data_IF_460868881750
#
_entry.id   IF_460868881750
#
_cell.length_a   1.000
_cell.length_b   1.000
_cell.length_c   1.000
_cell.angle_alpha   90.00
_cell.angle_beta   90.00
_cell.angle_gamma   90.00
#
_symmetry.space_group_name_H-M   'P 1'
#
loop_
_entity.id
_entity.type
_entity.pdbx_description
1 polymer ?
#
# COMPACT_ATOMS: atom_id res chain seq x y z
N UNK A 1 44.32 -35.67 72.12
CA UNK A 1 45.41 -34.78 72.24
C UNK A 1 44.87 -33.57 71.30
N UNK A 2 45.32 -32.28 71.29
CA UNK A 2 44.58 -31.35 70.81
C UNK A 2 45.93 -30.89 69.25
N UNK A 3 45.43 -30.81 68.47
CA UNK A 3 46.39 -30.34 67.08
C UNK A 3 45.11 -29.62 66.32
N UNK A 4 45.40 -28.34 65.58
CA UNK A 4 44.88 -27.11 65.87
C UNK A 4 43.79 -27.07 64.26
N UNK A 5 42.95 -26.00 64.53
CA UNK A 5 41.86 -25.46 63.05
C UNK A 5 42.54 -24.84 61.67
N UNK A 6 42.37 -25.36 60.93
CA UNK A 6 42.79 -24.30 60.15
C UNK A 6 41.79 -23.88 59.42
N UNK A 7 41.87 -22.02 59.09
CA UNK A 7 40.53 -21.54 58.22
C UNK A 7 40.77 -21.73 57.13
N UNK A 8 39.13 -22.20 56.83
CA UNK A 8 39.08 -22.37 55.33
C UNK A 8 38.37 -20.72 54.94
N UNK A 9 39.55 -20.09 53.82
CA UNK A 9 38.92 -19.04 53.35
C UNK A 9 38.25 -19.64 52.08
N UNK A 10 36.52 -19.17 51.91
CA UNK A 10 35.68 -19.83 51.20
C UNK A 10 35.89 -18.35 49.73
N UNK A 11 36.42 -18.54 48.79
CA UNK A 11 36.08 -17.33 47.51
C UNK A 11 34.94 -18.24 47.10
N UNK A 12 34.45 -16.69 47.50
CA UNK A 12 32.78 -17.03 46.55
C UNK A 12 33.03 -16.45 44.92
N UNK A 13 32.81 -17.25 44.32
CA UNK A 13 32.88 -17.14 42.83
C UNK A 13 31.31 -16.22 42.37
N UNK A 14 31.36 -14.76 42.62
CA UNK A 14 30.08 -14.49 41.30
C UNK A 14 29.99 -14.81 40.40
N UNK A 15 29.65 -15.71 39.97
CA UNK A 15 29.17 -15.86 38.58
C UNK A 15 27.84 -14.70 37.80
N UNK A 16 28.48 -13.57 37.39
CA UNK A 16 27.71 -12.29 36.53
C UNK A 16 27.69 -13.24 35.15
N UNK A 17 26.63 -14.22 35.59
CA UNK A 17 25.60 -13.92 33.78
C UNK A 17 25.56 -13.20 33.09
N UNK A 18 25.91 -13.33 31.78
CA UNK A 18 25.80 -12.12 31.02
C UNK A 18 24.54 -12.34 30.90
N UNK A 19 24.20 -11.19 31.13
CA UNK A 19 22.26 -10.98 30.83
C UNK A 19 22.26 -10.93 29.10
N UNK A 20 21.92 -11.89 28.34
CA UNK A 20 21.58 -12.35 27.43
C UNK A 20 20.28 -11.16 27.20
N UNK A 21 20.54 -9.82 26.49
CA UNK A 21 19.44 -9.24 25.67
C UNK A 21 19.03 -10.09 24.58
N UNK A 22 17.94 -10.64 24.46
CA UNK A 22 17.16 -11.18 23.54
C UNK A 22 17.17 -10.12 22.70
N UNK A 23 17.53 -9.39 21.67
CA UNK A 23 17.06 -8.86 20.75
C UNK A 23 15.80 -9.46 20.06
N UNK A 24 14.68 -9.52 20.27
CA UNK A 24 13.57 -9.68 19.89
C UNK A 24 13.98 -9.18 18.44
N UNK A 25 14.49 -10.10 17.47
CA UNK A 25 14.27 -9.97 16.07
C UNK A 25 13.21 -10.04 15.75
N UNK A 26 12.78 -9.25 15.37
CA UNK A 26 11.25 -9.33 14.89
C UNK A 26 11.15 -10.28 13.58
N UNK A 27 10.55 -11.61 12.95
CA UNK A 27 10.67 -12.46 12.74
C UNK A 27 10.65 -11.60 11.17
N UNK A 28 11.52 -11.67 10.15
CA UNK A 28 11.74 -11.82 8.74
C UNK A 28 10.48 -12.14 8.38
N UNK A 29 9.82 -11.21 7.29
CA UNK A 29 8.33 -10.91 6.66
C UNK A 29 8.54 -12.08 5.51
N UNK A 30 8.95 -13.16 5.89
CA UNK A 30 8.68 -14.14 4.51
C UNK A 30 7.55 -15.16 4.61
N UNK A 31 6.54 -14.63 4.95
CA UNK A 31 5.12 -14.67 5.23
C UNK A 31 4.01 -14.12 4.03
N UNK A 32 4.51 -14.39 2.72
CA UNK A 32 4.04 -13.99 1.72
C UNK A 32 3.57 -14.61 0.95
N UNK A 33 2.34 -15.20 0.14
CA UNK A 33 1.25 -13.97 0.45
C UNK A 33 0.31 -14.03 1.35
N UNK A 34 -0.69 -13.35 1.68
CA UNK A 34 -1.12 -13.06 2.91
C UNK A 34 -2.61 -13.31 1.95
N UNK A 35 -3.77 -13.60 3.53
CA UNK A 35 -5.17 -14.52 2.95
C UNK A 35 -5.52 -13.35 3.84
N UNK A 36 -7.43 -13.98 3.72
CA UNK A 36 -8.26 -13.40 4.58
C UNK A 36 -8.71 -14.53 5.23
N UNK A 37 -9.33 -14.39 6.49
CA UNK A 37 -9.73 -15.55 7.14
C UNK A 37 -10.60 -14.82 8.11
N UNK A 38 -12.12 -14.19 7.63
CA UNK A 38 -13.35 -14.02 7.99
C UNK A 38 -12.89 -12.41 8.50
N UNK A 39 -12.14 -11.86 9.69
CA UNK A 39 -12.32 -10.13 9.55
C UNK A 39 -10.97 -10.05 9.19
N UNK A 40 -9.76 -11.29 9.39
CA UNK A 40 -8.52 -10.62 9.60
C UNK A 40 -7.62 -11.20 8.36
N UNK A 41 -6.81 -10.72 8.22
CA UNK A 41 -5.63 -10.87 7.36
C UNK A 41 -4.65 -11.38 8.13
N UNK A 42 -4.44 -13.10 7.12
CA UNK A 42 -3.61 -13.36 7.77
C UNK A 42 -2.60 -14.14 6.76
N UNK A 43 -1.30 -14.60 7.30
CA UNK A 43 -0.04 -15.47 6.57
C UNK A 43 -0.70 -16.52 6.46
N UNK A 44 0.46 -17.26 5.46
CA UNK A 44 0.89 -18.36 5.12
C UNK A 44 0.53 -19.57 6.31
N UNK A 45 0.95 -18.95 7.86
CA UNK A 45 0.88 -20.04 9.16
C UNK A 45 -0.08 -19.86 9.90
N UNK A 46 -0.91 -19.13 9.21
CA UNK A 46 -2.37 -18.44 10.01
C UNK A 46 -1.94 -17.67 11.18
N UNK A 47 -1.02 -16.87 11.02
CA UNK A 47 -1.04 -15.97 11.93
C UNK A 47 -1.56 -14.45 11.18
N UNK A 48 -2.30 -13.45 12.48
CA UNK A 48 -2.70 -12.59 12.05
C UNK A 48 -1.88 -11.41 11.85
N UNK A 49 -2.10 -10.76 10.48
CA UNK A 49 -1.00 -10.11 9.99
C UNK A 49 -1.88 -8.97 10.09
N UNK A 50 -1.29 -7.40 10.84
CA UNK A 50 -2.07 -5.68 11.25
C UNK A 50 -0.66 -5.10 10.13
N UNK A 51 -1.98 -4.95 8.49
CA UNK A 51 -1.03 -3.49 8.09
C UNK A 51 -0.81 -2.40 8.53
N UNK A 52 0.19 -2.01 9.10
CA UNK A 52 -0.18 -0.50 8.98
C UNK A 52 0.88 0.44 8.52
N UNK A 53 0.22 1.03 7.69
CA UNK A 53 0.78 1.70 6.37
C UNK A 53 0.90 2.86 6.30
N UNK A 54 1.85 3.29 5.62
CA UNK A 54 1.48 5.26 4.86
C UNK A 54 1.38 4.77 4.27
N UNK A 55 0.91 5.94 3.18
CA UNK A 55 0.51 6.25 1.94
C UNK A 55 1.35 7.20 1.28
N UNK A 56 1.92 7.13 0.00
CA UNK A 56 2.60 7.39 -0.59
C UNK A 56 2.25 8.06 -2.14
N UNK A 57 2.79 9.03 -2.42
CA UNK A 57 1.92 9.23 -3.69
C UNK A 57 2.97 9.53 -4.54
N UNK A 58 2.13 8.65 -5.78
CA UNK A 58 3.46 8.79 -6.74
C UNK A 58 1.79 8.29 -8.48
N UNK A 59 0.90 9.11 -8.02
CA UNK A 59 -0.27 9.00 -8.79
C UNK A 59 -0.61 10.76 -9.41
N UNK A 60 0.39 11.66 -9.36
CA UNK A 60 0.06 12.78 -9.63
C UNK A 60 0.75 13.10 -10.97
N UNK A 61 0.61 14.42 -11.48
CA UNK A 61 1.10 14.65 -12.66
C UNK A 61 2.40 14.65 -13.29
N UNK A 62 3.44 14.18 -12.10
CA UNK A 62 4.81 13.74 -12.49
C UNK A 62 4.67 12.36 -12.68
N UNK A 63 3.72 11.41 -12.13
CA UNK A 63 4.18 9.90 -12.15
C UNK A 63 5.10 9.79 -11.41
N UNK A 64 5.87 10.12 -10.46
CA UNK A 64 6.88 9.31 -9.85
C UNK A 64 6.52 9.99 -8.02
N UNK A 65 6.99 8.80 -7.68
CA UNK A 65 6.65 9.03 -5.47
C UNK A 65 7.73 10.52 -5.39
N UNK A 66 6.67 10.95 -4.72
CA UNK A 66 7.03 12.13 -3.99
C UNK A 66 7.78 12.43 -3.07
N UNK A 67 8.78 13.68 -2.74
CA UNK A 67 10.07 13.37 -1.90
C UNK A 67 11.24 12.87 -2.71
N UNK A 68 11.52 12.42 -3.98
CA UNK A 68 12.78 11.33 -4.34
C UNK A 68 13.82 12.90 -4.97
N UNK A 69 13.13 13.83 -4.87
CA UNK A 69 13.95 15.42 -5.11
C UNK A 69 14.67 15.90 -3.75
N UNK A 70 14.12 15.52 -2.49
CA UNK A 70 14.79 16.10 -0.96
C UNK A 70 15.48 14.40 -0.61
N UNK A 71 15.21 13.04 -0.55
CA UNK A 71 16.10 12.45 0.23
C UNK A 71 16.27 11.01 -1.31
N UNK A 72 17.30 10.44 -1.14
CA UNK A 72 17.34 9.23 -1.19
C UNK A 72 16.57 8.34 -0.81
N UNK A 73 16.00 7.39 -1.87
CA UNK A 73 14.86 6.43 -2.03
C UNK A 73 14.94 5.26 -1.06
N UNK A 74 16.14 5.05 -0.85
CA UNK A 74 16.46 4.35 0.43
C UNK A 74 16.66 4.35 1.70
N UNK A 75 16.54 6.17 1.99
CA UNK A 75 16.44 6.56 3.03
C UNK A 75 15.51 7.10 3.36
N UNK A 76 13.94 6.98 2.48
CA UNK A 76 12.97 7.21 2.59
C UNK A 76 12.01 5.71 2.98
N UNK A 77 12.46 4.93 2.25
CA UNK A 77 11.71 3.39 2.80
C UNK A 77 12.49 3.27 4.21
N UNK A 78 13.94 3.23 4.83
CA UNK A 78 13.99 2.57 5.69
C UNK A 78 14.01 3.25 6.81
N UNK A 79 13.41 4.55 6.58
CA UNK A 79 12.44 5.78 7.44
C UNK A 79 11.28 5.62 7.89
N UNK A 80 10.51 4.89 7.00
CA UNK A 80 9.14 4.69 6.74
C UNK A 80 9.21 3.30 7.86
N UNK A 81 10.18 2.47 7.97
CA UNK A 81 10.76 1.27 8.91
C UNK A 81 10.77 1.52 10.08
N UNK A 82 11.19 2.48 10.20
CA UNK A 82 11.90 3.47 11.89
C UNK A 82 10.96 4.03 12.36
N UNK A 83 9.79 4.70 11.28
CA UNK A 83 8.64 5.06 12.03
C UNK A 83 7.63 3.92 12.96
N UNK A 84 7.92 2.33 12.44
CA UNK A 84 7.10 1.41 12.86
C UNK A 84 5.92 1.03 11.89
N UNK A 85 5.85 1.54 10.44
CA UNK A 85 4.80 0.85 9.60
C UNK A 85 5.88 -0.06 8.99
N UNK A 86 4.92 -1.05 9.16
CA UNK A 86 5.15 -2.39 7.94
C UNK A 86 4.75 -2.50 6.51
N UNK A 87 4.37 -1.21 5.95
CA UNK A 87 3.45 -0.88 4.46
C UNK A 87 3.23 0.39 3.82
N UNK A 88 3.48 0.22 2.72
CA UNK A 88 3.00 1.75 1.99
C UNK A 88 2.11 1.33 1.33
N UNK A 89 1.22 2.13 1.24
CA UNK A 89 0.09 1.88 -0.06
C UNK A 89 0.46 3.41 -1.12
N UNK A 90 0.82 2.77 -2.39
CA UNK A 90 1.71 3.20 -3.15
C UNK A 90 0.38 3.95 -4.17
N UNK A 91 0.43 4.86 -4.27
CA UNK A 91 -0.50 5.36 -5.38
C UNK A 91 -0.33 4.78 -6.90
N UNK A 92 -0.71 4.75 -7.98
CA UNK A 92 -0.28 5.05 -9.35
C UNK A 92 -1.71 5.36 -10.17
N UNK A 93 -1.61 6.04 -11.10
CA UNK A 93 -2.33 6.86 -12.13
C UNK A 93 -2.80 5.78 -13.40
N UNK A 94 -3.89 5.33 -13.56
CA UNK A 94 -4.51 4.48 -14.70
C UNK A 94 -3.62 4.69 -16.26
N UNK A 95 -3.12 6.22 -16.31
CA UNK A 95 -2.40 6.36 -17.67
C UNK A 95 -1.28 6.11 -17.66
N UNK A 96 -0.62 5.91 -16.58
CA UNK A 96 0.65 5.43 -16.26
C UNK A 96 0.99 4.63 -16.88
N UNK A 97 0.31 3.64 -17.10
CA UNK A 97 0.33 2.03 -17.42
C UNK A 97 -0.66 1.72 -18.98
N UNK A 98 -1.71 2.55 -19.28
CA UNK A 98 -2.32 2.06 -20.32
C UNK A 98 -1.70 3.76 -21.14
N UNK A 99 -0.75 4.46 -21.36
CA UNK A 99 -0.71 5.15 -22.38
C UNK A 99 0.55 5.58 -22.66
N UNK A 100 1.24 4.54 -23.80
CA UNK A 100 2.20 3.99 -23.86
C UNK A 100 3.80 5.44 -24.36
N UNK A 101 2.86 6.98 -24.75
CA UNK A 101 3.61 7.76 -24.86
C UNK A 101 3.72 8.26 -23.11
N UNK A 102 3.09 8.29 -22.27
CA UNK A 102 3.38 8.69 -20.93
C UNK A 102 4.22 7.94 -20.47
N UNK A 103 3.86 5.94 -20.37
CA UNK A 103 4.86 5.40 -19.68
C UNK A 103 6.56 5.20 -20.20
N UNK A 104 6.49 5.81 -21.27
CA UNK A 104 7.83 5.91 -21.95
C UNK A 104 8.36 7.18 -21.43
N UNK A 105 7.96 8.35 -21.42
CA UNK A 105 8.43 9.51 -20.99
C UNK A 105 9.29 9.08 -19.59
N UNK A 106 10.80 10.13 -20.13
CA UNK A 106 11.24 9.68 -18.45
C UNK A 106 11.14 10.34 -17.60
N UNK A 107 11.72 10.46 -16.39
CA UNK A 107 11.40 11.30 -15.39
C UNK A 107 11.81 12.40 -15.65
N UNK A 108 13.34 12.58 -16.24
CA UNK A 108 13.25 14.34 -16.84
C UNK A 108 12.31 14.99 -17.60
N UNK A 109 11.83 14.10 -18.30
CA UNK A 109 10.95 14.78 -19.56
C UNK A 109 9.80 14.92 -18.54
N UNK A 110 9.17 14.06 -17.71
CA UNK A 110 8.02 14.56 -16.97
C UNK A 110 8.05 16.04 -16.06
N UNK A 111 8.97 15.54 -15.64
CA UNK A 111 9.47 17.23 -14.81
C UNK A 111 9.65 18.15 -15.45
N UNK A 112 10.59 18.16 -16.47
CA UNK A 112 10.67 19.53 -17.47
C UNK A 112 9.30 19.91 -18.29
N UNK A 113 8.61 19.18 -18.44
CA UNK A 113 7.68 19.24 -18.84
C UNK A 113 6.55 20.47 -18.26
N UNK A 114 7.16 19.95 -16.69
CA UNK A 114 6.00 20.69 -15.55
C UNK A 114 6.86 21.78 -15.07
N UNK A 115 8.26 21.95 -15.47
CA UNK A 115 8.32 23.47 -15.26
C UNK A 115 9.17 23.21 -13.87
N UNK A 116 9.37 21.56 -13.18
CA UNK A 116 10.06 21.49 -12.08
C UNK A 116 11.61 21.20 -12.16
N UNK A 117 12.26 22.04 -12.45
CA UNK A 117 13.71 22.47 -12.91
C UNK A 117 14.75 22.02 -11.26
N UNK A 118 14.19 22.62 -10.11
CA UNK A 118 14.55 22.43 -8.97
C UNK A 118 14.27 21.10 -8.48
N UNK A 119 13.65 20.20 -9.14
CA UNK A 119 13.65 19.07 -8.71
C UNK A 119 14.27 18.29 -9.56
N UNK A 120 14.42 18.03 -10.72
CA UNK A 120 15.09 17.57 -11.57
C UNK A 120 16.86 17.83 -10.96
N UNK A 121 17.33 18.94 -10.37
CA UNK A 121 18.60 19.12 -9.71
C UNK A 121 18.88 18.35 -8.83
N UNK A 122 17.21 18.25 -7.69
CA UNK A 122 17.61 17.46 -6.48
C UNK A 122 17.42 15.91 -6.86
N UNK A 123 16.87 15.63 -7.79
CA UNK A 123 17.03 14.08 -8.24
C UNK A 123 17.98 13.54 -8.90
N UNK A 124 18.68 14.68 -9.31
CA UNK A 124 20.35 14.53 -9.77
C UNK A 124 21.32 14.00 -8.88
N UNK A 125 20.81 14.79 -7.73
CA UNK A 125 21.69 14.50 -6.18
C UNK A 125 21.41 13.28 -5.43
N UNK A 126 20.07 13.19 -5.28
CA UNK A 126 19.62 12.11 -4.46
C UNK A 126 19.51 11.17 -4.50
N UNK A 127 19.47 10.76 -6.35
CA UNK A 127 18.68 9.70 -6.97
C UNK A 127 18.78 9.75 -8.39
N UNK A 128 20.37 9.80 -8.72
CA UNK A 128 20.77 9.94 -10.07
C UNK A 128 20.04 9.09 -11.23
N UNK A 129 19.92 7.99 -10.65
CA UNK A 129 19.93 6.49 -11.75
C UNK A 129 18.34 6.20 -11.88
N UNK A 130 17.51 7.19 -11.57
CA UNK A 130 15.95 7.07 -12.12
C UNK A 130 15.30 8.10 -12.71
N UNK A 131 16.51 9.31 -13.05
CA UNK A 131 15.93 10.53 -13.75
C UNK A 131 16.18 10.54 -14.99
N UNK A 132 16.86 9.51 -15.64
CA UNK A 132 16.74 9.24 -17.31
C UNK A 132 15.78 7.75 -17.18
N UNK A 133 15.25 7.15 -16.66
CA UNK A 133 14.17 6.13 -16.53
C UNK A 133 13.01 6.46 -16.89
N UNK A 134 12.23 5.52 -18.04
CA UNK A 134 10.77 5.72 -18.43
C UNK A 134 10.08 5.76 -16.60
N UNK A 135 9.08 6.67 -16.87
CA UNK A 135 7.84 6.62 -15.23
C UNK A 135 7.82 5.33 -14.97
N UNK A 136 7.00 4.40 -15.92
CA UNK A 136 6.91 3.23 -15.39
C UNK A 136 8.37 2.41 -14.54
N UNK A 137 9.21 2.26 -15.37
CA UNK A 137 10.49 2.03 -14.74
C UNK A 137 10.82 2.42 -13.12
N UNK A 138 10.56 3.62 -13.07
CA UNK A 138 10.63 4.82 -11.94
C UNK A 138 9.49 4.27 -11.12
N UNK A 139 8.71 3.83 -10.84
CA UNK A 139 7.49 3.08 -10.47
C UNK A 139 8.04 2.00 -10.04
N UNK A 140 8.49 1.12 -10.92
CA UNK A 140 9.42 -0.59 -10.41
C UNK A 140 10.40 -0.59 -9.21
N UNK A 141 11.20 0.76 -9.64
CA UNK A 141 12.41 0.54 -8.73
C UNK A 141 12.09 1.74 -7.76
N UNK A 142 10.98 2.42 -7.76
CA UNK A 142 10.37 2.04 -6.17
C UNK A 142 9.71 1.14 -4.93
N UNK A 143 8.84 0.26 -5.98
CA UNK A 143 8.31 -1.32 -5.82
C UNK A 143 9.42 -2.08 -5.19
N UNK A 144 10.72 -2.28 -5.75
CA UNK A 144 11.48 -2.62 -5.87
C UNK A 144 12.60 -2.63 -4.58
N UNK A 145 13.04 -1.38 -3.90
CA UNK A 145 13.51 -0.65 -2.85
C UNK A 145 12.68 -0.89 -1.90
N UNK A 146 11.28 -0.61 -1.70
CA UNK A 146 10.09 -1.37 -0.86
C UNK A 146 10.49 -2.24 -0.65
N UNK A 147 10.72 -3.14 -1.48
CA UNK A 147 11.02 -4.76 -1.24
C UNK A 147 12.09 -5.33 -0.70
N UNK A 148 13.24 -4.62 -1.36
CA UNK A 148 14.59 -4.98 -0.52
C UNK A 148 14.67 -4.41 0.90
N UNK A 149 14.14 -3.36 1.19
CA UNK A 149 13.66 -2.69 2.95
C UNK A 149 12.46 -3.86 3.60
N UNK A 150 12.47 -4.54 3.19
CA UNK A 150 10.91 -5.68 3.58
C UNK A 150 9.72 -4.83 4.04
N UNK A 151 9.51 -3.80 3.50
CA UNK A 151 8.21 -3.06 3.26
C UNK A 151 6.91 -3.82 2.67
N UNK A 152 6.37 -4.18 3.29
CA UNK A 152 5.04 -4.35 1.95
C UNK A 152 4.35 -3.37 1.61
N UNK A 153 3.78 -3.63 0.14
CA UNK A 153 3.24 -2.75 -0.91
C UNK A 153 1.98 -2.79 -1.11
N UNK A 154 1.04 -2.21 -0.89
CA UNK A 154 -0.07 -2.34 -1.52
C UNK A 154 -0.08 -1.00 -2.49
N UNK A 155 -0.70 -1.68 -4.02
CA UNK A 155 -0.25 -0.91 -4.95
C UNK A 155 -2.46 -0.12 -5.73
N UNK A 156 -1.99 1.05 -5.32
CA UNK A 156 -3.64 1.37 -5.67
C UNK A 156 -4.00 2.68 -6.59
N UNK A 157 -4.75 1.99 -7.25
CA UNK A 157 -5.03 2.82 -8.83
C UNK A 157 -6.06 3.96 -8.07
N UNK A 158 -5.26 4.98 -8.12
CA UNK A 158 -5.72 6.17 -7.13
C UNK A 158 -6.93 7.08 -8.10
N UNK A 159 -6.31 7.06 -9.48
CA UNK A 159 -6.91 8.29 -10.57
C UNK A 159 -6.44 7.78 -11.90
N UNK A 160 -7.50 8.07 -13.04
CA UNK A 160 -7.23 7.52 -14.35
C UNK A 160 -5.91 8.42 -14.40
N UNK A 161 -6.68 9.80 -14.97
CA UNK A 161 -5.72 11.05 -15.64
C UNK A 161 -4.38 11.61 -14.14
N UNK A 162 -3.24 11.11 -14.62
CA UNK A 162 -2.42 11.93 -13.31
C UNK A 162 -3.06 13.38 -13.00
N UNK A 163 -2.64 13.60 -11.78
CA UNK A 163 -3.03 14.71 -10.95
C UNK A 163 -3.92 14.87 -9.84
N UNK A 164 -4.35 16.04 -9.19
CA UNK A 164 -4.97 15.84 -7.61
C UNK A 164 -6.37 15.05 -7.56
N UNK A 165 -6.45 14.46 -6.32
CA UNK A 165 -7.74 14.09 -5.85
C UNK A 165 -7.82 14.63 -5.05
N UNK A 166 -9.48 14.71 -4.28
CA UNK A 166 -10.13 13.82 -4.97
C UNK A 166 -11.34 14.85 -4.97
N UNK A 167 -12.12 15.38 -5.69
CA UNK A 167 -13.78 16.11 -5.61
C UNK A 167 -15.01 15.01 -6.79
N UNK A 168 -16.00 15.50 -6.21
CA UNK A 168 -17.46 14.79 -7.11
C UNK A 168 -17.14 15.56 -8.68
N UNK A 169 -16.63 16.38 -8.81
CA UNK A 169 -16.29 16.69 -10.13
C UNK A 169 -15.16 17.10 -10.91
N UNK A 170 -14.21 15.79 -10.89
CA UNK A 170 -12.78 15.78 -11.24
C UNK A 170 -13.02 14.81 -12.34
N UNK A 171 -14.47 14.36 -12.81
CA UNK A 171 -14.19 13.66 -13.93
C UNK A 171 -13.53 12.10 -13.68
N UNK A 172 -13.22 11.69 -12.75
CA UNK A 172 -12.54 10.03 -11.78
C UNK A 172 -13.57 9.38 -11.36
N UNK A 173 -14.45 9.95 -10.35
CA UNK A 173 -15.16 9.75 -9.78
C UNK A 173 -15.69 8.31 -9.60
N UNK A 174 -16.41 7.67 -10.56
CA UNK A 174 -16.98 6.81 -10.97
C UNK A 174 -16.98 6.10 -12.16
N UNK A 175 -17.23 4.97 -12.36
CA UNK A 175 -17.59 4.50 -14.02
C UNK A 175 -18.37 4.95 -14.87
N UNK A 176 -17.95 5.18 -15.86
CA UNK A 176 -18.16 5.99 -17.05
C UNK A 176 -18.33 7.60 -16.59
N UNK A 177 -17.40 8.38 -15.74
CA UNK A 177 -16.84 9.47 -16.06
C UNK A 177 -15.81 9.61 -16.88
N UNK A 178 -15.53 10.93 -17.71
CA UNK A 178 -14.77 11.44 -18.61
C UNK A 178 -13.60 10.37 -18.92
N UNK A 179 -12.81 10.18 -17.87
CA UNK A 179 -11.91 9.86 -17.33
C UNK A 179 -11.10 8.43 -16.67
N UNK A 180 -12.81 8.02 -16.60
CA UNK A 180 -12.71 6.53 -15.67
C UNK A 180 -13.27 5.65 -17.02
N UNK A 181 -12.61 5.25 -17.65
CA UNK A 181 -12.93 4.15 -18.70
C UNK A 181 -12.98 2.94 -18.55
N UNK A 182 -13.50 1.95 -17.89
CA UNK A 182 -13.99 0.92 -17.49
C UNK A 182 -13.36 -0.29 -18.49
N UNK A 183 -12.92 -0.15 -19.33
CA UNK A 183 -12.20 -1.23 -19.97
C UNK A 183 -10.73 -1.04 -20.32
N UNK A 184 -10.57 0.63 -20.56
CA UNK A 184 -8.86 0.52 -20.11
C UNK A 184 -8.89 0.44 -18.45
N UNK A 185 -9.40 0.60 -17.58
CA UNK A 185 -9.20 0.77 -16.31
C UNK A 185 -8.85 -1.49 -15.96
N UNK A 186 -9.70 -2.08 -16.77
CA UNK A 186 -9.44 -3.65 -16.53
C UNK A 186 -8.08 -3.62 -17.42
N UNK A 187 -7.71 -3.03 -18.61
CA UNK A 187 -6.81 -3.06 -18.99
C UNK A 187 -5.11 -2.63 -17.99
N UNK A 188 -5.16 -1.54 -17.38
CA UNK A 188 -4.61 -0.93 -15.91
C UNK A 188 -4.20 -2.27 -15.63
N UNK A 189 -5.72 -2.17 -14.55
CA UNK A 189 -5.61 -3.50 -13.28
C UNK A 189 -4.55 -4.80 -14.23
N UNK A 190 -4.80 -5.39 -15.16
CA UNK A 190 -4.15 -6.81 -15.97
C UNK A 190 -2.54 -6.36 -15.98
N UNK A 191 -2.56 -4.90 -16.49
CA UNK A 191 -0.93 -4.44 -16.04
C UNK A 191 -0.18 -4.59 -15.20
N UNK A 192 -0.59 -4.10 -14.25
CA UNK A 192 -0.14 -3.40 -12.71
C UNK A 192 -0.12 -4.97 -12.13
N UNK A 193 -0.97 -6.00 -12.36
CA UNK A 193 -1.22 -7.21 -11.51
C UNK A 193 -0.19 -8.20 -12.24
N UNK A 194 -0.02 -7.97 -13.60
CA UNK A 194 0.94 -8.75 -14.33
C UNK A 194 2.51 -8.54 -14.22
N UNK A 195 2.53 -7.02 -14.03
CA UNK A 195 3.81 -6.49 -13.70
C UNK A 195 4.48 -7.02 -12.52
N UNK A 196 3.67 -6.94 -11.41
CA UNK A 196 4.48 -7.38 -10.24
C UNK A 196 3.51 -9.04 -9.79
N UNK A 197 3.67 -9.74 -10.47
CA UNK A 197 3.23 -11.20 -10.20
C UNK A 197 4.88 -11.98 -9.83
N UNK A 198 4.85 -12.20 -8.56
CA UNK A 198 6.41 -12.77 -8.47
C UNK A 198 6.99 -11.67 -7.29
N UNK A 199 6.23 -10.25 -7.17
CA UNK A 199 6.52 -9.81 -6.30
C UNK A 199 6.33 -9.85 -4.83
N UNK A 200 6.90 -10.65 -4.50
CA UNK A 200 6.16 -11.19 -3.19
C UNK A 200 5.93 -9.86 -2.38
N UNK A 201 6.38 -8.84 -2.14
CA UNK A 201 6.45 -7.80 -0.92
C UNK A 201 5.15 -6.97 -1.55
N UNK A 202 4.58 -7.19 -2.75
CA UNK A 202 2.93 -6.68 -3.28
C UNK A 202 2.34 -7.55 -2.70
N UNK A 203 1.78 -7.11 -1.89
CA UNK A 203 0.47 -7.89 -1.06
C UNK A 203 -0.89 -7.66 -1.27
N UNK A 204 -0.74 -6.56 -1.98
CA UNK A 204 -2.37 -6.02 -2.19
C UNK A 204 -2.47 -5.44 -3.46
N UNK A 205 -3.34 -5.44 -4.07
CA UNK A 205 -3.80 -4.16 -5.14
C UNK A 205 -5.34 -3.70 -4.72
N UNK A 206 -5.48 -2.41 -4.63
CA UNK A 206 -7.05 -1.55 -4.35
C UNK A 206 -6.71 -1.31 -5.63
N UNK A 207 -8.28 -2.14 -6.26
CA UNK A 207 -9.13 -1.73 -7.19
C UNK A 207 -9.13 -0.51 -8.13
N UNK A 208 -9.34 0.87 -7.14
CA UNK A 208 -10.16 2.05 -7.09
C UNK A 208 -9.68 2.71 -6.18
N UNK A 209 -9.17 3.81 -6.01
CA UNK A 209 -9.23 4.71 -4.78
C UNK A 209 -10.77 5.42 -4.56
N UNK A 210 -11.80 5.40 -3.42
CA UNK A 210 -12.90 6.71 -3.40
C UNK A 210 -13.43 6.59 -4.50
N UNK A 211 -14.67 5.42 -4.21
CA UNK A 211 -15.95 5.76 -6.30
C UNK A 211 -16.23 7.06 -5.21
N UNK A 212 -16.85 7.65 -6.19
CA UNK A 212 -18.10 9.13 -5.38
C UNK A 212 -18.64 9.95 -6.52
N UNK A 213 -19.35 10.45 -7.03
CA UNK A 213 -20.16 11.41 -7.45
C UNK A 213 -20.96 10.94 -7.76
N UNK A 214 -21.99 11.77 -8.82
CA UNK A 214 -23.40 12.00 -9.35
C UNK A 214 -24.12 10.48 -10.25
N UNK A 215 -23.13 9.78 -10.40
CA UNK A 215 -23.30 8.58 -10.97
C UNK A 215 -23.16 6.81 -10.51
N UNK A 216 -22.76 7.19 -9.06
CA UNK A 216 -22.88 6.26 -8.37
C UNK A 216 -23.95 5.27 -8.57
N UNK A 217 -23.67 3.89 -9.00
CA UNK A 217 -25.06 2.69 -8.95
C UNK A 217 -24.28 1.93 -8.53
N UNK A 218 -25.28 0.91 -7.66
CA UNK A 218 -25.01 -0.85 -7.06
C UNK A 218 -25.02 -1.67 -8.49
N UNK A 219 -25.18 -1.40 -9.41
CA UNK A 219 -25.57 -1.78 -10.47
C UNK A 219 -23.89 -2.00 -11.07
N UNK A 220 -23.92 -1.35 -11.86
CA UNK A 220 -22.19 -0.29 -12.06
C UNK A 220 -21.00 -0.85 -10.90
N UNK A 221 -21.15 -0.96 -10.04
CA UNK A 221 -20.02 -1.14 -9.29
C UNK A 221 -20.17 -2.50 -8.83
N UNK A 222 -20.92 -3.82 -8.84
CA UNK A 222 -21.39 -5.10 -8.77
C UNK A 222 -20.81 -5.50 -10.25
N UNK A 223 -21.22 -4.98 -11.42
CA UNK A 223 -20.62 -5.16 -12.52
C UNK A 223 -19.06 -5.05 -12.66
N UNK A 224 -18.09 -3.97 -12.34
CA UNK A 224 -16.99 -3.50 -12.60
C UNK A 224 -15.98 -3.70 -11.64
N UNK A 225 -16.52 -3.61 -10.23
CA UNK A 225 -15.86 -4.46 -8.73
C UNK A 225 -15.20 -5.62 -8.93
N UNK A 226 -16.72 -6.55 -9.29
CA UNK A 226 -16.24 -8.09 -9.28
C UNK A 226 -15.39 -8.42 -10.58
N UNK A 227 -15.68 -7.73 -11.83
CA UNK A 227 -14.87 -7.68 -12.96
C UNK A 227 -13.21 -7.63 -12.50
N UNK A 228 -13.09 -6.60 -12.15
CA UNK A 228 -11.69 -5.87 -11.63
C UNK A 228 -10.82 -7.02 -10.88
N UNK A 229 -11.79 -7.57 -9.93
CA UNK A 229 -11.52 -8.55 -8.59
C UNK A 229 -11.22 -9.47 -9.46
N UNK A 230 -11.66 -10.50 -10.22
CA UNK A 230 -11.50 -11.40 -11.06
C UNK A 230 -10.39 -11.38 -12.05
N UNK A 231 -9.48 -10.27 -12.67
CA UNK A 231 -8.89 -10.04 -13.24
C UNK A 231 -7.34 -10.07 -12.95
N UNK A 232 -7.94 -9.35 -11.48
CA UNK A 232 -6.30 -8.63 -10.79
C UNK A 232 -6.19 -10.54 -10.16
N UNK A 233 -6.89 -11.16 -9.55
CA UNK A 233 -6.66 -12.35 -9.10
C UNK A 233 -5.99 -13.59 -10.07
N UNK A 234 -6.74 -13.46 -11.01
CA UNK A 234 -6.24 -14.43 -12.46
C UNK A 234 -4.58 -14.04 -12.97
N UNK A 235 -4.15 -12.31 -13.02
CA UNK A 235 -3.15 -12.16 -13.09
C UNK A 235 -2.18 -12.37 -11.65
N UNK A 236 -2.59 -12.50 -10.97
CA UNK A 236 -1.92 -12.30 -9.58
C UNK A 236 -2.51 -12.83 -8.80
N UNK A 237 -2.88 -14.27 -8.39
CA UNK A 237 -3.11 -14.73 -7.27
C UNK A 237 -2.77 -14.94 -5.79
N UNK A 238 -1.55 -14.33 -5.85
CA UNK A 238 -1.01 -14.01 -4.40
C UNK A 238 -1.52 -12.75 -3.34
N UNK A 239 -1.72 -11.66 -4.34
CA UNK A 239 -1.82 -10.64 -3.83
C UNK A 239 -3.35 -10.37 -3.34
N UNK A 240 -3.73 -9.59 -2.07
CA UNK A 240 -5.36 -8.98 -1.68
C UNK A 240 -6.01 -8.37 -2.81
N UNK A 241 -7.23 -8.85 -2.92
CA UNK A 241 -8.18 -7.74 -4.11
C UNK A 241 -8.68 -7.02 -2.93
N UNK A 242 -8.29 -5.84 -3.17
CA UNK A 242 -9.05 -4.56 -2.11
C UNK A 242 -10.11 -3.59 -2.76
N UNK A 243 -11.53 -3.47 -2.29
CA UNK A 243 -12.47 -3.10 -2.72
C UNK A 243 -12.75 -1.90 -2.11
N UNK A 244 -13.00 -0.69 -2.72
CA UNK A 244 -14.10 0.37 -2.65
C UNK A 244 -15.34 0.39 -2.44
N UNK A 245 -15.80 1.46 -1.99
CA UNK A 245 -17.29 1.59 -1.42
C UNK A 245 -17.85 3.01 -2.29
N UNK A 246 -18.64 3.24 -1.34
CA UNK A 246 -19.74 4.40 -2.52
C UNK A 246 -18.99 5.75 -1.50
N UNK A 247 -19.06 7.17 -1.70
CA UNK A 247 -19.06 8.35 -0.94
C UNK A 247 -17.82 8.63 -0.25
N UNK A 248 -17.05 8.39 -1.27
CA UNK A 248 -15.07 8.14 -1.00
C UNK A 248 -15.06 7.49 0.53
N UNK A 249 -15.70 6.00 -0.26
CA UNK A 249 -15.44 4.78 0.40
C UNK A 249 -15.63 4.82 1.98
N UNK A 250 -16.95 5.80 2.24
CA UNK A 250 -17.37 5.95 3.28
C UNK A 250 -18.87 4.92 3.45
N UNK A 251 -19.44 4.25 2.36
CA UNK A 251 -20.60 3.61 2.41
C UNK A 251 -21.08 2.18 1.79
N UNK A 252 -20.92 1.32 2.33
CA UNK A 252 -20.78 -0.06 1.88
C UNK A 252 -22.37 -0.87 2.33
N UNK A 253 -23.05 0.23 2.53
CA UNK A 253 -24.51 -0.42 2.79
C UNK A 253 -25.10 -2.01 2.05
N UNK A 254 -25.00 -1.18 1.01
CA UNK A 254 -25.48 -2.11 -0.39
C UNK A 254 -25.02 -3.60 -0.22
N UNK A 255 -23.75 -3.74 0.52
CA UNK A 255 -23.40 -5.30 0.74
C UNK A 255 -24.16 -6.30 1.82
N UNK A 256 -24.83 -5.34 2.62
CA UNK A 256 -25.83 -6.04 3.33
C UNK A 256 -26.88 -6.62 2.44
N UNK A 257 -27.32 -6.33 1.45
CA UNK A 257 -28.37 -6.63 0.97
C UNK A 257 -27.63 -8.02 -0.08
N UNK A 258 -26.83 -7.95 -0.74
CA UNK A 258 -26.01 -8.62 -1.96
C UNK A 258 -24.61 -8.44 -1.66
N UNK A 259 -24.15 -9.79 -0.73
CA UNK A 259 -22.79 -10.05 -1.08
C UNK A 259 -22.12 -9.98 -2.09
N UNK A 260 -20.66 -9.40 -2.62
CA UNK A 260 -19.91 -9.83 -3.94
C UNK A 260 -19.76 -11.31 -3.82
N UNK A 261 -20.05 -11.35 -5.14
CA UNK A 261 -19.93 -12.84 -5.78
C UNK A 261 -18.69 -13.22 -6.81
N UNK A 262 -17.15 -14.01 -6.34
CA UNK A 262 -16.34 -14.00 -6.76
C UNK A 262 -15.95 -15.83 -6.79
N UNK A 263 -15.18 -16.26 -8.01
CA UNK A 263 -14.75 -17.25 -7.77
C UNK A 263 -13.81 -17.85 -6.89
N UNK A 264 -13.00 -16.39 -6.18
CA UNK A 264 -12.07 -16.86 -5.27
C UNK A 264 -12.45 -16.73 -4.22
N UNK A 265 -11.71 -16.93 -2.85
CA UNK A 265 -11.81 -16.46 -1.67
C UNK A 265 -10.49 -16.53 -0.93
N UNK A 266 -10.45 -16.00 0.60
CA UNK A 266 -9.70 -16.02 1.28
C UNK A 266 -8.32 -14.69 0.68
N UNK A 267 -8.82 -13.41 -0.46
CA UNK A 267 -8.04 -12.84 -0.66
C UNK A 267 -9.04 -11.43 -0.81
N UNK A 268 -10.15 -11.21 -0.95
CA UNK A 268 -11.09 -10.29 -0.93
C UNK A 268 -10.99 -9.13 0.33
N UNK A 269 -10.79 -7.95 0.16
CA UNK A 269 -10.48 -6.54 1.64
C UNK A 269 -11.23 -5.92 1.30
N UNK A 270 -12.05 -5.40 1.67
CA UNK A 270 -12.69 -4.05 1.59
C UNK A 270 -12.01 -2.46 2.33
N UNK A 271 -11.87 -1.76 1.44
CA UNK A 271 -10.76 -0.75 2.38
C UNK A 271 -12.36 0.78 2.05
N UNK A 272 -11.81 0.76 3.77
CA UNK A 272 -12.71 2.43 4.46
C UNK A 272 -11.64 3.82 4.20
N UNK A 273 -12.33 4.58 3.98
CA UNK A 273 -11.57 5.98 4.02
C UNK A 273 -12.36 7.12 5.00
N UNK A 274 -11.27 7.19 6.18
CA UNK A 274 -12.64 7.98 7.09
C UNK A 274 -10.90 9.36 7.94
N UNK A 275 -11.68 10.35 7.59
CA UNK A 275 -10.89 11.42 8.03
C UNK A 275 -11.98 12.25 9.02
N UNK A 276 -10.94 13.42 9.52
CA UNK A 276 -11.52 14.28 10.50
C UNK A 276 -12.63 15.39 9.99
N UNK A 277 -13.02 15.09 8.65
CA UNK A 277 -14.20 15.88 7.90
C UNK A 277 -14.88 15.50 7.73
N UNK A 278 -14.67 13.70 7.47
CA UNK A 278 -15.98 13.25 7.14
C UNK A 278 -16.88 12.50 9.04
N UNK A 279 -16.09 13.19 9.49
CA UNK A 279 -17.05 13.03 11.17
C UNK A 279 -16.51 13.90 12.12
N UNK A 280 -17.53 15.07 12.15
CA UNK A 280 -17.19 16.11 13.55
C UNK A 280 -17.27 15.52 14.94
N UNK A 281 -16.74 15.92 15.29
CA UNK A 281 -16.15 15.93 17.29
C UNK A 281 -15.00 14.65 17.53
N UNK A 282 -15.06 13.23 16.77
CA UNK A 282 -14.73 11.85 17.18
C UNK A 282 -13.45 12.54 17.48
N UNK A 283 -12.53 13.58 16.79
CA UNK A 283 -11.51 14.04 16.29
C UNK A 283 -11.06 14.45 17.70
N UNK A 284 -11.77 15.33 18.48
CA UNK A 284 -11.47 15.90 19.60
C UNK A 284 -11.48 15.38 20.67
N UNK A 285 -11.05 14.08 20.47
CA UNK A 285 -11.10 13.62 22.34
C UNK A 285 -10.92 11.61 21.66
N UNK A 286 -10.34 11.17 20.34
CA UNK A 286 -10.57 10.02 20.91
C UNK A 286 -8.73 9.33 19.97
N UNK A 287 -8.78 8.52 20.67
CA UNK A 287 -7.43 7.72 20.35
C UNK A 287 -6.96 7.98 19.01
N UNK A 288 -5.62 8.46 18.05
CA UNK A 288 -5.35 8.06 16.80
C UNK A 288 -5.03 6.52 16.21
N UNK A 289 -4.87 5.54 17.38
CA UNK A 289 -4.55 4.51 17.20
C UNK A 289 -6.38 3.76 17.20
N UNK A 290 -6.88 4.44 18.09
CA UNK A 290 -8.34 3.37 17.48
C UNK A 290 -9.32 4.64 16.86
N UNK A 291 -8.86 5.86 15.47
CA UNK A 291 -9.44 6.91 15.18
C UNK A 291 -8.55 6.51 13.77
N UNK A 292 -7.61 6.51 13.26
CA UNK A 292 -6.77 6.13 12.18
C UNK A 292 -7.21 4.44 12.03
N UNK A 293 -8.06 4.27 11.52
CA UNK A 293 -8.34 3.05 10.65
C UNK A 293 -8.21 2.96 9.18
N UNK A 294 -7.10 2.53 8.86
CA UNK A 294 -7.70 1.94 7.28
C UNK A 294 -8.08 0.70 8.14
N UNK A 295 -9.47 1.00 8.08
CA UNK A 295 -10.64 -0.34 8.59
C UNK A 295 -10.53 -0.90 7.41
N UNK A 296 -9.79 -1.67 7.27
CA UNK A 296 -9.97 -3.27 6.80
C UNK A 296 -11.38 -3.71 7.79
N UNK A 297 -12.38 -3.31 7.45
CA UNK A 297 -14.10 -3.76 7.51
C UNK A 297 -14.36 -4.77 6.92
N UNK A 298 -14.16 -6.25 6.92
CA UNK A 298 -13.70 -7.04 6.23
C UNK A 298 -14.52 -8.32 7.00
N UNK A 299 -16.10 -7.79 6.22
CA UNK A 299 -17.22 -8.97 6.04
C UNK A 299 -16.91 -10.11 4.98
N UNK A 300 -15.52 -10.73 5.52
CA UNK A 300 -15.32 -12.20 4.99
C UNK A 300 -16.31 -13.21 5.79
N UNK A 301 -16.98 -14.03 4.40
CA UNK A 301 -17.29 -15.21 5.00
C UNK A 301 -16.59 -16.07 4.29
#
# INVERSE_FOLDING_TARGET
MKIPSSSLLIFAFLILSPNVLTVLQLPVTTALPLYTNSRWIINESGQRVKLACVNWASHLESMVAEGLSKQPLDVISEQIISMGFNCVRLTWSLFMVTNNSLASMTVRQSFHNLGLLESIAGIQVNNPSLLDLPLIQAFQVVVSDLANNNVMVILDNHISKPGLCCSDFDDNGFFGDRYFVPDLWVEGLTAIATMFNGTTNVVGISLRNELRGPKQNTKDWYRYMQKGAEIVHAANPDVLVILSGFNFDTDFTFLFEQPVNLTFNGKVVMEVHWYSFSDGKAWESGNPNQLNWIGTGLYGH
#
